data_IF_018717085620
#
_entry.id   IF_018717085620
#
_cell.length_a   1.000
_cell.length_b   1.000
_cell.length_c   1.000
_cell.angle_alpha   90.00
_cell.angle_beta   90.00
_cell.angle_gamma   90.00
#
_symmetry.space_group_name_H-M   'P 1'
#
loop_
_entity.id
_entity.type
_entity.pdbx_description
1 polymer ?
#
# COMPACT_ATOMS: atom_id res chain seq x y z
N UNK A 1 4.95 3.79 12.73
CA UNK A 1 5.16 2.94 14.21
C UNK A 1 3.84 2.37 15.06
N UNK A 2 2.71 2.82 15.30
CA UNK A 2 1.81 2.66 16.40
C UNK A 2 0.42 1.95 15.30
N UNK A 3 0.04 2.52 14.38
CA UNK A 3 -0.84 2.20 13.34
C UNK A 3 -0.32 0.30 13.01
N UNK A 4 0.93 0.49 12.29
CA UNK A 4 1.73 -0.33 11.68
C UNK A 4 1.78 -1.59 12.65
N UNK A 5 2.09 -1.52 14.10
CA UNK A 5 2.06 -2.16 15.05
C UNK A 5 0.88 -3.14 15.50
N UNK A 6 -0.11 -2.14 15.58
CA UNK A 6 -1.75 -2.37 15.82
C UNK A 6 -2.14 -3.76 14.78
N UNK A 7 -1.88 -3.33 13.40
CA UNK A 7 -2.02 -3.81 11.85
C UNK A 7 -2.17 -5.20 12.41
N UNK A 8 -0.72 -5.33 12.83
CA UNK A 8 0.00 -7.32 12.92
C UNK A 8 0.02 -8.00 14.12
N UNK A 9 -0.93 -6.77 15.26
CA UNK A 9 -1.56 -7.24 16.51
C UNK A 9 -0.47 -7.97 17.72
N UNK A 10 1.10 -6.96 17.20
CA UNK A 10 2.39 -7.11 18.27
C UNK A 10 2.38 -6.20 19.09
N UNK A 11 2.58 -6.79 20.40
CA UNK A 11 2.53 -6.20 21.79
C UNK A 11 4.10 -5.44 21.35
N UNK A 12 4.23 -4.29 22.10
CA UNK A 12 5.57 -3.31 21.75
C UNK A 12 6.66 -4.02 22.00
N UNK A 13 6.60 -5.05 23.19
CA UNK A 13 7.87 -5.88 23.29
C UNK A 13 8.88 -6.75 22.66
N UNK A 14 7.85 -7.50 21.59
CA UNK A 14 7.81 -8.40 20.21
C UNK A 14 8.44 -7.19 19.78
N UNK A 15 8.07 -6.16 18.75
CA UNK A 15 8.89 -5.03 17.68
C UNK A 15 9.83 -4.44 18.22
N UNK A 16 10.32 -3.97 19.98
CA UNK A 16 11.16 -4.07 20.19
C UNK A 16 12.50 -4.80 20.21
N UNK A 17 11.94 -6.28 20.32
CA UNK A 17 13.06 -7.82 20.47
C UNK A 17 13.38 -7.60 18.58
N UNK A 18 12.34 -7.93 17.82
CA UNK A 18 12.36 -7.62 16.28
C UNK A 18 13.46 -6.40 15.56
N UNK A 19 13.39 -5.41 16.08
CA UNK A 19 14.22 -4.22 16.10
C UNK A 19 15.44 -4.51 16.86
N UNK A 20 15.83 -4.94 17.68
CA UNK A 20 16.90 -5.27 18.50
C UNK A 20 17.21 -3.76 19.57
N UNK A 21 15.96 -3.36 19.81
CA UNK A 21 16.09 -2.52 20.88
C UNK A 21 15.38 -2.19 22.23
N UNK A 22 15.57 -1.58 23.09
CA UNK A 22 15.15 -1.67 24.27
C UNK A 22 13.47 -1.44 23.82
N UNK A 23 12.33 -1.70 24.90
CA UNK A 23 11.05 -1.78 25.39
C UNK A 23 10.82 -0.51 25.71
N UNK A 24 11.71 0.13 26.37
CA UNK A 24 11.48 1.84 26.80
C UNK A 24 11.73 2.37 25.91
N UNK A 25 12.62 2.31 24.46
CA UNK A 25 12.76 2.48 23.61
C UNK A 25 11.67 2.58 22.59
N UNK A 26 11.98 1.81 22.31
CA UNK A 26 10.30 1.24 21.13
C UNK A 26 9.08 2.61 21.53
N UNK A 27 9.37 1.92 22.90
CA UNK A 27 7.44 2.87 23.56
C UNK A 27 7.84 4.68 23.60
N UNK A 28 9.03 4.57 23.64
CA UNK A 28 9.59 6.41 23.53
C UNK A 28 9.06 6.78 22.19
N UNK A 29 9.81 6.19 21.33
CA UNK A 29 9.78 6.45 19.78
C UNK A 29 8.25 6.40 19.10
N UNK A 30 7.32 5.27 19.35
CA UNK A 30 6.15 4.81 19.70
C UNK A 30 5.07 6.22 19.75
N UNK A 31 5.12 6.88 21.05
CA UNK A 31 4.66 7.69 21.93
C UNK A 31 5.14 9.23 21.16
N UNK A 32 5.90 9.43 20.03
CA UNK A 32 6.56 10.46 20.19
C UNK A 32 7.59 11.28 21.12
N UNK A 33 7.35 10.37 21.89
CA UNK A 33 8.15 11.27 23.54
C UNK A 33 9.63 11.66 23.02
N UNK A 34 10.43 10.51 21.99
CA UNK A 34 11.90 10.86 21.58
C UNK A 34 11.49 10.67 20.11
N UNK A 35 12.39 11.47 18.99
CA UNK A 35 12.75 11.03 18.00
C UNK A 35 13.11 9.67 17.71
N UNK A 36 12.98 8.95 16.90
CA UNK A 36 13.17 7.38 16.31
C UNK A 36 14.85 7.91 15.50
N UNK A 37 15.91 6.89 16.09
CA UNK A 37 17.21 6.77 15.05
C UNK A 37 16.50 6.78 13.87
N UNK A 38 17.41 6.86 12.37
CA UNK A 38 16.90 6.64 11.41
C UNK A 38 17.19 4.81 11.27
N UNK A 39 18.54 4.58 11.64
CA UNK A 39 18.51 3.37 11.49
C UNK A 39 17.50 1.93 12.44
N UNK A 40 16.92 2.44 13.20
CA UNK A 40 15.77 2.22 13.97
C UNK A 40 14.39 2.22 12.88
N UNK A 41 13.88 3.67 12.38
CA UNK A 41 13.36 3.88 11.36
C UNK A 41 13.30 2.70 10.17
N UNK A 42 14.53 2.79 9.69
CA UNK A 42 14.54 1.78 8.35
C UNK A 42 14.81 0.25 8.67
N UNK A 43 15.19 0.06 9.78
CA UNK A 43 14.87 -1.60 10.19
C UNK A 43 13.12 -1.56 10.56
N UNK A 44 12.86 -0.80 10.82
CA UNK A 44 11.07 -0.72 10.90
C UNK A 44 10.47 -1.17 10.01
N UNK A 45 10.90 -0.01 8.63
CA UNK A 45 10.62 -0.38 7.57
C UNK A 45 10.56 -1.68 6.36
N UNK A 46 11.91 -2.45 6.87
CA UNK A 46 12.03 -3.41 6.33
C UNK A 46 11.09 -4.58 7.04
N UNK A 47 10.90 -4.92 8.14
CA UNK A 47 10.27 -5.75 8.78
C UNK A 47 8.99 -5.58 8.66
N UNK A 48 8.53 -4.47 8.39
CA UNK A 48 6.88 -4.36 8.53
C UNK A 48 6.46 -4.20 6.80
N UNK A 49 7.41 -4.16 5.79
CA UNK A 49 7.41 -3.94 4.55
C UNK A 49 6.70 -2.50 3.74
N UNK A 50 7.02 -1.24 5.11
CA UNK A 50 6.30 0.08 4.89
C UNK A 50 7.25 1.09 4.28
N UNK A 51 7.01 1.85 2.76
CA UNK A 51 7.51 3.17 3.05
C UNK A 51 8.07 3.10 4.15
N UNK A 52 9.60 3.63 3.91
CA UNK A 52 10.27 5.25 4.59
C UNK A 52 9.48 6.46 4.73
N UNK A 53 8.95 6.57 3.75
CA UNK A 53 8.40 8.36 3.50
C UNK A 53 6.81 8.37 3.82
N UNK A 54 5.97 7.05 3.96
CA UNK A 54 4.88 6.73 5.01
C UNK A 54 5.22 6.74 6.52
N UNK A 55 6.42 6.02 6.98
CA UNK A 55 6.96 6.23 8.55
C UNK A 55 7.24 7.61 8.84
N UNK A 56 7.12 8.50 8.04
CA UNK A 56 8.07 9.71 8.45
C UNK A 56 6.91 10.77 8.11
N UNK A 57 5.95 10.60 7.35
CA UNK A 57 5.04 11.74 6.86
C UNK A 57 3.18 11.25 6.97
N UNK A 58 3.19 10.05 7.24
CA UNK A 58 1.94 9.46 7.55
C UNK A 58 1.48 9.51 6.20
N UNK A 59 2.32 9.32 5.01
CA UNK A 59 1.42 10.00 3.64
C UNK A 59 2.36 9.12 2.98
N UNK A 60 1.19 8.28 2.13
CA UNK A 60 2.46 7.30 0.79
C UNK A 60 2.50 8.37 -0.55
N UNK A 61 3.41 8.45 -0.42
CA UNK A 61 3.98 9.56 -1.42
C UNK A 61 4.81 8.68 -2.56
N UNK A 62 3.83 7.35 -3.29
CA UNK A 62 4.78 7.00 -4.64
C UNK A 62 6.21 7.05 -4.83
N UNK A 63 6.95 6.65 -5.00
CA UNK A 63 8.07 6.88 -5.64
C UNK A 63 7.21 7.31 -7.34
N UNK A 64 7.90 7.88 -8.11
CA UNK A 64 7.40 8.59 -9.46
C UNK A 64 7.79 6.82 -10.18
N UNK A 65 9.02 5.94 -10.17
CA UNK A 65 9.23 4.90 -10.38
C UNK A 65 7.84 3.48 -10.13
N UNK A 66 7.61 4.00 -8.68
CA UNK A 66 6.63 2.89 -8.24
C UNK A 66 5.19 3.43 -9.10
N UNK A 67 5.11 4.50 -9.41
CA UNK A 67 3.53 5.30 -10.23
C UNK A 67 3.85 4.68 -11.49
N UNK A 68 5.05 4.69 -12.29
CA UNK A 68 5.29 4.10 -13.24
C UNK A 68 5.16 2.54 -13.71
N UNK A 69 5.39 1.69 -12.47
CA UNK A 69 5.43 -0.04 -12.37
C UNK A 69 3.61 -0.17 -12.55
N UNK A 70 3.16 0.73 -11.26
CA UNK A 70 1.67 0.28 -10.65
C UNK A 70 0.54 0.92 -12.00
N UNK A 71 1.28 1.62 -13.04
CA UNK A 71 0.16 2.09 -14.23
C UNK A 71 0.20 1.08 -15.46
N UNK A 72 1.24 0.25 -15.62
CA UNK A 72 2.29 -0.44 -15.79
C UNK A 72 0.87 -2.00 -16.38
N UNK A 73 1.13 -2.11 -14.86
CA UNK A 73 0.00 -2.99 -14.06
C UNK A 73 -1.37 -3.24 -14.50
N UNK A 74 -1.08 -1.66 -14.01
CA UNK A 74 -3.13 -1.63 -14.02
C UNK A 74 -3.63 -1.37 -15.50
N UNK A 75 -3.21 -0.90 -15.99
CA UNK A 75 -3.37 -0.88 -17.86
C UNK A 75 -2.80 -2.53 -18.51
N UNK A 76 -2.36 -3.59 -17.55
CA UNK A 76 -2.21 -4.88 -18.62
C UNK A 76 -3.45 -5.70 -18.06
N UNK A 77 -3.33 -5.18 -16.88
CA UNK A 77 -5.02 -5.75 -15.71
C UNK A 77 -6.29 -5.65 -16.58
N UNK A 78 -6.37 -4.44 -16.59
CA UNK A 78 -7.46 -3.82 -17.65
C UNK A 78 -7.70 -4.63 -18.83
N UNK A 79 -6.51 -4.57 -19.91
CA UNK A 79 -6.52 -5.23 -20.84
C UNK A 79 -7.00 -6.76 -20.95
N UNK A 80 -6.32 -7.35 -20.25
CA UNK A 80 -6.49 -9.01 -20.05
C UNK A 80 -7.59 -9.08 -19.60
N UNK A 81 -8.23 -8.49 -18.55
CA UNK A 81 -9.99 -8.69 -18.43
C UNK A 81 -10.96 -8.29 -19.28
N UNK A 82 -10.79 -7.20 -20.10
CA UNK A 82 -11.36 -7.30 -21.23
C UNK A 82 -11.87 -7.53 -22.32
N UNK A 83 -10.31 -8.44 -22.75
CA UNK A 83 -10.25 -9.68 -23.51
C UNK A 83 -11.05 -10.52 -23.04
N UNK A 84 -10.68 -11.08 -22.08
CA UNK A 84 -11.51 -12.21 -20.72
C UNK A 84 -12.67 -12.22 -21.37
N UNK A 85 -13.58 -10.95 -21.34
CA UNK A 85 -15.09 -10.61 -21.29
C UNK A 85 -15.41 -10.57 -22.51
N UNK A 86 -14.39 -10.23 -23.54
CA UNK A 86 -14.89 -9.84 -25.14
C UNK A 86 -15.43 -8.21 -25.07
N UNK A 87 -15.23 -7.46 -24.22
CA UNK A 87 -15.45 -6.25 -24.38
C UNK A 87 -14.56 -5.14 -24.68
N UNK A 88 -14.93 -4.36 -26.04
CA UNK A 88 -14.00 -3.25 -26.31
C UNK A 88 -14.42 -1.89 -25.66
N UNK A 89 -13.38 -1.69 -24.53
CA UNK A 89 -12.98 -0.49 -23.79
C UNK A 89 -12.74 0.77 -24.90
N UNK A 90 -13.55 2.13 -24.89
CA UNK A 90 -12.92 3.14 -25.42
C UNK A 90 -11.57 3.68 -24.50
N UNK A 91 -10.88 4.17 -24.91
CA UNK A 91 -9.88 5.04 -24.30
C UNK A 91 -10.39 5.56 -22.77
N UNK A 92 -11.35 6.44 -23.03
CA UNK A 92 -11.93 7.16 -22.10
C UNK A 92 -12.23 5.89 -20.44
N UNK A 93 -13.25 5.01 -21.46
CA UNK A 93 -13.66 4.27 -20.05
C UNK A 93 -12.50 3.19 -19.46
N UNK A 94 -11.46 2.76 -20.26
CA UNK A 94 -10.30 2.01 -20.09
C UNK A 94 -9.73 3.48 -18.99
N UNK A 95 -9.37 4.49 -18.76
CA UNK A 95 -9.19 5.62 -17.87
C UNK A 95 -10.18 5.83 -16.80
N UNK A 96 -11.05 5.58 -16.94
CA UNK A 96 -12.44 5.24 -15.58
C UNK A 96 -12.26 4.19 -15.03
N UNK A 97 -12.28 3.28 -15.24
CA UNK A 97 -11.82 1.57 -14.89
C UNK A 97 -10.28 2.24 -14.36
N UNK A 98 -9.65 2.47 -14.57
CA UNK A 98 -8.18 2.59 -14.02
C UNK A 98 -8.11 3.18 -13.36
N UNK A 99 -8.70 4.80 -13.28
CA UNK A 99 -8.63 5.73 -11.61
C UNK A 99 -9.62 5.02 -10.61
N UNK A 100 -10.93 4.45 -11.29
CA UNK A 100 -11.09 3.56 -10.35
C UNK A 100 -10.67 2.30 -9.23
N UNK A 101 -9.93 1.62 -10.15
CA UNK A 101 -9.12 0.42 -9.57
C UNK A 101 -8.14 1.19 -8.58
N UNK A 102 -7.04 2.30 -8.89
CA UNK A 102 -6.34 2.51 -8.19
C UNK A 102 -6.65 3.41 -6.92
N UNK A 103 -7.90 3.85 -6.97
CA UNK A 103 -8.47 4.50 -5.91
C UNK A 103 -8.56 3.08 -4.90
N UNK A 104 -9.20 2.23 -5.58
CA UNK A 104 -9.78 1.06 -4.49
C UNK A 104 -8.16 0.17 -4.04
N UNK A 105 -7.55 -0.01 -4.84
CA UNK A 105 -6.18 -0.32 -4.63
C UNK A 105 -5.55 0.27 -3.19
N UNK A 106 -5.90 1.45 -3.36
CA UNK A 106 -5.07 2.63 -2.56
C UNK A 106 -5.54 2.38 -0.75
N UNK A 107 -7.21 2.83 -1.39
CA UNK A 107 -8.03 2.39 -0.33
C UNK A 107 -7.56 1.23 0.64
N UNK A 108 -7.66 -0.11 -0.18
CA UNK A 108 -7.89 -1.35 0.57
C UNK A 108 -6.27 -2.01 0.89
N UNK A 109 -5.58 -1.39 0.22
CA UNK A 109 -4.35 -1.64 0.46
C UNK A 109 -4.36 -2.88 -0.57
N UNK A 110 -4.41 -3.10 -1.53
CA UNK A 110 -4.41 -4.21 -2.48
C UNK A 110 -3.66 -3.86 -4.16
N UNK A 111 -3.61 -5.13 -5.17
CA UNK A 111 -2.98 -4.05 -6.26
C UNK A 111 -4.19 -4.75 -7.29
N UNK A 112 -4.24 -4.25 -8.14
CA UNK A 112 -4.68 -3.97 -9.41
C UNK A 112 -5.61 -5.95 -9.77
N UNK A 113 -4.47 -6.38 -9.97
CA UNK A 113 -4.74 -7.68 -10.62
C UNK A 113 -6.12 -8.48 -9.70
N UNK A 114 -6.12 -8.21 -7.65
CA UNK A 114 -7.05 -8.49 -6.89
C UNK A 114 -8.29 -8.22 -7.08
N UNK A 115 -8.53 -6.12 -7.88
CA UNK A 115 -9.48 -6.25 -7.97
C UNK A 115 -10.20 -5.51 -9.14
N UNK A 116 -9.55 -5.62 -10.45
CA UNK A 116 -10.33 -5.69 -12.16
C UNK A 116 -11.23 -6.38 -12.38
N UNK A 117 -11.21 -7.62 -11.49
CA UNK A 117 -12.68 -8.57 -11.75
C UNK A 117 -13.89 -7.83 -11.05
N UNK A 118 -13.65 -7.11 -10.13
CA UNK A 118 -14.76 -7.05 -9.05
C UNK A 118 -15.30 -5.86 -9.86
N UNK A 119 -14.31 -4.68 -10.14
CA UNK A 119 -14.78 -3.77 -10.49
C UNK A 119 -15.01 -3.62 -11.81
N UNK A 120 -15.20 -4.40 -12.72
CA UNK A 120 -15.89 -4.42 -14.10
C UNK A 120 -17.00 -5.56 -13.91
N UNK A 121 -17.61 -6.02 -12.55
CA UNK A 121 -18.80 -6.46 -12.38
C UNK A 121 -19.56 -5.79 -12.06
N UNK A 122 -18.93 -4.72 -11.12
CA UNK A 122 -20.08 -3.83 -10.48
C UNK A 122 -20.29 -2.49 -11.42
N UNK A 123 -19.12 -2.12 -12.73
CA UNK A 123 -19.47 -1.66 -14.13
C UNK A 123 -20.44 -2.30 -15.40
N UNK A 124 -20.85 -3.56 -14.73
CA UNK A 124 -21.51 -3.86 -16.35
C UNK A 124 -22.92 -4.29 -16.04
N UNK A 125 -23.39 -3.63 -14.52
CA UNK A 125 -24.59 -3.93 -14.11
C UNK A 125 -25.65 -2.47 -14.57
N UNK A 126 -24.96 -1.98 -15.03
CA UNK A 126 -25.85 -0.72 -16.31
C UNK A 126 -26.15 -0.35 -17.53
#
# INVERSE_FOLDING_TARGET
MLETRKDHDLPQSKVAALLHISDRGYKNYETGKREIPLSVALAFCERFGISFSWLVTGTDCLHPDDVGVAVGELVSEIFAESSKRGLQLTPTQAGKIGAYIFKTCHTNRTSPNQEVAAVFELMGED
#
